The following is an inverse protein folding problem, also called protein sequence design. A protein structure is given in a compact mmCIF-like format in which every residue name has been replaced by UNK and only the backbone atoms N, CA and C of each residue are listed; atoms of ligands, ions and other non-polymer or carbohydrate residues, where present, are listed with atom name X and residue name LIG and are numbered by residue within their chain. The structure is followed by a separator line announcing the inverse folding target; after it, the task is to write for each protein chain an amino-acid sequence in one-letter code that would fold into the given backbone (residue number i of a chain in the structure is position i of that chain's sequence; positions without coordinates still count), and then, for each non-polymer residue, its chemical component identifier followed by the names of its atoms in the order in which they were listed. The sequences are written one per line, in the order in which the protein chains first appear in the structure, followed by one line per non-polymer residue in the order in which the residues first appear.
data_IF_320000368648
#
_entry.id   IF_320000368648
#
_cell.length_a   1.000
_cell.length_b   1.000
_cell.length_c   1.000
_cell.angle_alpha   90.00
_cell.angle_beta   90.00
_cell.angle_gamma   90.00
#
_symmetry.space_group_name_H-M   'P 1'
#
loop_
_entity.id
_entity.type
_entity.pdbx_description
1 polymer ?
#
# COMPACT_ATOMS: atom_id res chain seq x y z
N UNK A 1 -21.21 1.50 15.12
CA UNK A 1 -20.64 0.53 15.70
C UNK A 1 -20.89 -0.41 14.62
N UNK A 2 -20.45 -0.86 13.90
CA UNK A 2 -20.15 -1.80 13.37
C UNK A 2 -18.81 -2.25 13.20
N UNK A 3 -18.42 -3.62 13.07
CA UNK A 3 -17.03 -4.78 12.42
C UNK A 3 -15.79 -3.78 12.57
N UNK A 4 -15.26 -3.38 13.20
CA UNK A 4 -13.63 -4.00 13.03
C UNK A 4 -13.06 -5.56 12.42
N UNK A 5 -13.76 -5.45 11.52
CA UNK A 5 -12.65 -6.63 10.81
C UNK A 5 -11.63 -6.79 10.61
N UNK A 6 -10.65 -6.68 11.72
CA UNK A 6 -9.18 -7.00 11.69
C UNK A 6 -9.34 -8.26 11.46
N UNK A 7 -8.45 -9.05 10.36
CA UNK A 7 -7.90 -10.72 10.56
C UNK A 7 -7.89 -10.84 8.89
N UNK A 8 -6.16 -10.81 8.54
CA UNK A 8 -5.19 -11.14 7.74
C UNK A 8 -5.62 -9.71 6.37
N UNK A 9 -5.09 -8.41 6.67
CA UNK A 9 -4.95 -7.66 5.80
C UNK A 9 -3.14 -8.17 5.77
N UNK A 10 -3.47 -7.62 4.29
CA UNK A 10 -1.35 -8.22 3.56
C UNK A 10 -1.05 -6.81 3.90
N UNK A 11 0.08 -6.71 4.86
CA UNK A 11 1.09 -6.15 5.46
C UNK A 11 2.36 -6.23 4.15
N UNK A 12 3.13 -4.83 3.65
CA UNK A 12 4.41 -5.22 3.33
C UNK A 12 5.57 -4.43 3.63
N UNK A 13 6.52 -4.92 3.61
CA UNK A 13 7.67 -4.36 3.80
C UNK A 13 8.12 -3.25 2.47
N UNK A 14 8.67 -2.23 2.80
CA UNK A 14 8.78 -1.41 1.73
C UNK A 14 10.29 -0.53 1.70
N UNK A 15 11.20 -0.85 1.18
CA UNK A 15 12.31 -0.54 0.72
C UNK A 15 12.06 1.39 -0.08
N UNK A 16 12.50 2.39 0.46
CA UNK A 16 12.31 3.48 -0.45
C UNK A 16 14.06 4.57 -0.45
N UNK A 17 14.03 4.42 -1.77
CA UNK A 17 15.56 5.33 -1.50
C UNK A 17 16.07 6.18 -2.12
N UNK A 18 14.50 7.10 -3.09
CA UNK A 18 14.28 7.94 -3.67
C UNK A 18 13.59 8.52 -4.82
N UNK A 19 13.34 9.53 -5.96
CA UNK A 19 12.91 9.14 -6.68
C UNK A 19 13.59 8.57 -7.94
N UNK A 20 12.95 7.90 -8.89
CA UNK A 20 13.45 6.85 -10.03
C UNK A 20 13.57 5.62 -9.48
N UNK A 21 12.51 4.77 -9.37
CA UNK A 21 12.41 3.23 -9.01
C UNK A 21 13.35 2.51 -8.24
N UNK A 22 13.87 3.44 -6.89
CA UNK A 22 14.49 2.90 -6.27
C UNK A 22 13.81 2.12 -4.86
N UNK A 23 12.33 2.08 -5.00
CA UNK A 23 11.16 1.51 -4.29
C UNK A 23 11.19 -0.21 -4.37
N UNK A 24 11.31 -0.72 -3.25
CA UNK A 24 11.43 -2.64 -3.36
C UNK A 24 10.16 -3.05 -2.54
N UNK A 25 9.37 -3.68 -2.54
CA UNK A 25 8.30 -4.15 -1.34
C UNK A 25 9.82 -6.00 -0.99
N UNK A 26 9.97 -5.56 -0.38
CA UNK A 26 11.41 -6.27 0.35
C UNK A 26 10.66 -7.53 1.61
N UNK A 27 9.31 -7.46 2.23
CA UNK A 27 8.80 -8.37 2.55
C UNK A 27 7.25 -7.96 2.57
N UNK A 28 6.43 -9.55 2.57
CA UNK A 28 5.36 -9.52 2.23
C UNK A 28 4.18 -10.51 3.54
N UNK A 29 3.39 -10.38 4.13
CA UNK A 29 2.93 -10.91 5.09
C UNK A 29 1.43 -11.16 4.80
N UNK A 30 0.55 -12.52 4.86
CA UNK A 30 -0.74 -11.82 5.02
C UNK A 30 -1.01 -12.85 3.50
N UNK A 31 -2.17 -13.45 3.45
CA UNK A 31 -2.64 -14.34 2.21
C UNK A 31 -2.67 -13.09 0.89
N UNK A 32 -2.13 -13.24 -0.26
CA UNK A 32 -2.24 -12.90 -1.15
C UNK A 32 -2.22 -13.11 -2.72
N UNK A 33 -2.93 -13.61 -3.68
CA UNK A 33 -3.08 -14.13 -5.09
C UNK A 33 -1.93 -13.52 -5.42
N UNK A 34 -1.12 -13.97 -6.39
CA UNK A 34 -0.35 -13.06 -7.26
C UNK A 34 -0.40 -12.04 -8.03
N UNK A 35 -1.77 -12.05 -8.73
CA UNK A 35 -2.32 -11.11 -9.13
C UNK A 35 -2.71 -9.87 -8.70
N UNK A 36 -3.19 -10.07 -7.48
CA UNK A 36 -3.39 -9.19 -5.92
C UNK A 36 -1.90 -8.29 -6.26
N UNK A 37 -1.05 -8.87 -6.25
CA UNK A 37 0.40 -8.24 -5.72
C UNK A 37 0.68 -7.57 -7.07
N UNK A 38 0.54 -8.07 -7.85
CA UNK A 38 0.53 -6.95 -9.45
C UNK A 38 -0.08 -5.56 -9.30
N UNK A 39 -1.35 -5.12 -9.14
CA UNK A 39 -2.35 -4.72 -8.78
C UNK A 39 -1.87 -4.07 -7.60
N UNK A 40 -1.18 -4.56 -6.38
CA UNK A 40 -0.85 -3.73 -5.53
C UNK A 40 0.32 -3.36 -5.38
N UNK A 41 1.09 -3.33 -6.78
CA UNK A 41 2.63 -2.12 -6.81
C UNK A 41 2.29 -1.77 -7.89
N UNK A 42 1.21 -1.55 -8.89
CA UNK A 42 1.03 -0.72 -9.86
C UNK A 42 0.07 0.73 -8.55
N UNK A 43 -0.82 0.40 -8.00
CA UNK A 43 -1.43 1.39 -6.90
C UNK A 43 -0.41 1.54 -6.53
N UNK A 44 0.63 1.25 -5.40
CA UNK A 44 1.38 1.73 -4.42
C UNK A 44 2.19 2.63 -5.28
N UNK A 45 3.17 2.47 -6.82
CA UNK A 45 4.13 3.69 -7.03
C UNK A 45 3.05 4.92 -7.58
N UNK A 46 1.67 4.72 -8.12
CA UNK A 46 0.93 5.54 -8.44
C UNK A 46 0.55 6.56 -7.13
N UNK A 47 0.23 6.38 -6.10
CA UNK A 47 -0.14 6.80 -4.82
C UNK A 47 1.11 7.72 -4.57
N UNK A 48 2.51 6.52 -4.47
CA UNK A 48 3.47 7.10 -4.16
C UNK A 48 3.97 8.36 -4.75
N UNK A 49 3.71 8.93 -6.22
CA UNK A 49 4.12 9.55 -7.38
C UNK A 49 3.06 10.68 -6.85
N UNK A 50 2.02 10.51 -6.83
CA UNK A 50 0.93 11.64 -6.97
C UNK A 50 0.45 12.42 -5.41
N UNK A 51 0.53 11.28 -4.21
CA UNK A 51 0.24 11.66 -3.12
C UNK A 51 1.89 12.10 -2.00
N UNK A 52 2.89 11.73 -2.66
CA UNK A 52 4.08 11.82 -1.71
C UNK A 52 4.12 10.63 -0.67
N UNK A 53 3.32 9.96 -0.78
CA UNK A 53 3.91 8.44 0.33
C UNK A 53 5.03 8.51 0.59
N UNK A 54 6.10 8.28 -0.22
CA UNK A 54 7.69 8.54 0.60
C UNK A 54 8.02 9.60 0.60
N UNK A 55 8.79 9.97 1.49
CA UNK A 55 9.37 11.12 2.03
C UNK A 55 10.92 11.43 2.25
N UNK A 56 11.15 10.13 3.29
CA UNK A 56 12.21 9.92 3.31
C UNK A 56 13.06 8.31 3.16
N UNK A 57 14.48 8.39 2.66
CA UNK A 57 15.03 7.15 2.19
C UNK A 57 15.03 6.04 4.00
N UNK A 58 14.71 4.54 3.26
CA UNK A 58 14.46 3.82 4.44
C UNK A 58 13.55 3.00 3.86
N UNK A 59 12.59 2.11 5.27
CA UNK A 59 11.94 0.71 4.91
C UNK A 59 10.70 1.57 6.03
N UNK A 60 9.80 1.30 5.27
CA UNK A 60 8.28 1.73 5.21
C UNK A 60 7.58 0.44 5.56
N UNK A 61 6.56 0.34 6.92
CA UNK A 61 5.70 -1.21 6.97
C UNK A 61 4.65 -0.69 6.42
N UNK A 62 3.68 -1.15 6.00
CA UNK A 62 2.53 -0.12 5.08
C UNK A 62 1.58 -1.77 5.38
N UNK A 63 0.37 -1.34 5.57
CA UNK A 63 -0.97 -2.25 5.76
C UNK A 63 -1.55 -1.56 4.57
N UNK A 64 -1.97 -2.96 3.88
CA UNK A 64 -2.82 -2.65 2.13
C UNK A 64 -4.17 -3.52 2.45
N UNK A 65 -5.24 -2.45 2.06
CA UNK A 65 -6.30 -2.48 2.51
C UNK A 65 -7.30 -2.78 0.95
N UNK A 66 -7.64 -3.77 1.01
CA UNK A 66 -9.15 -3.67 -0.50
C UNK A 66 -9.90 -2.37 -0.37
N UNK A 67 -10.52 -1.23 -0.71
CA UNK A 67 -11.76 -1.24 -0.65
C UNK A 67 -12.08 -1.45 -1.67
N UNK A 68 -13.60 -2.01 -1.24
CA UNK A 68 -14.85 -2.49 -2.95
C UNK A 68 -15.25 -1.16 -3.66
N UNK A 69 -14.73 0.12 -3.56
CA UNK A 69 -15.43 0.88 -4.19
C UNK A 69 -17.11 1.30 -3.72
N UNK A 70 -17.79 2.50 -4.02
CA UNK A 70 -19.22 2.79 -4.15
C UNK A 70 -19.98 2.50 -5.25
N UNK A 71 -21.00 1.98 -5.07
CA UNK A 71 -21.93 1.85 -6.13
C UNK A 71 -23.62 2.37 -5.47
N UNK A 72 -23.90 3.11 -6.28
CA UNK A 72 -25.41 3.46 -6.24
C UNK A 72 -26.89 2.05 -5.89
N UNK A 73 -27.85 2.61 -5.56
CA UNK A 73 -28.96 1.91 -5.72
C UNK A 73 -29.17 0.73 -7.04
N UNK A 74 -28.35 1.71 -8.39
CA UNK A 74 -29.14 0.89 -9.55
C UNK A 74 -27.77 0.64 -9.96
N UNK A 75 -26.76 -0.23 -8.95
CA UNK A 75 -25.42 -0.74 -9.22
C UNK A 75 -24.57 0.15 -10.14
N UNK A 76 -24.17 1.34 -10.57
CA UNK A 76 -23.36 2.69 -11.34
C UNK A 76 -22.80 2.98 -10.33
N UNK A 77 -21.06 2.88 -10.80
CA UNK A 77 -20.09 3.11 -9.99
C UNK A 77 -19.73 4.41 -9.88
N UNK A 78 -19.78 4.80 -8.42
CA UNK A 78 -19.85 6.04 -7.81
C UNK A 78 -18.07 6.40 -7.43
N UNK A 79 -17.68 5.16 -6.63
CA UNK A 79 -15.79 5.23 -6.18
C UNK A 79 -15.91 3.54 -7.29
N UNK A 80 -14.78 3.85 -7.65
CA UNK A 80 -14.32 2.77 -8.08
C UNK A 80 -13.57 2.06 -7.20
N UNK A 81 -13.32 0.61 -6.69
CA UNK A 81 -12.43 -0.27 -6.40
C UNK A 81 -11.13 -0.14 -6.10
N UNK A 82 -10.27 0.50 -4.92
CA UNK A 82 -8.86 0.71 -4.95
C UNK A 82 -8.14 0.16 -3.48
N UNK A 83 -6.85 0.30 -3.75
CA UNK A 83 -5.59 -0.10 -2.67
C UNK A 83 -5.44 0.94 -1.89
N UNK A 84 -5.79 0.79 -0.67
CA UNK A 84 -5.43 2.09 0.33
C UNK A 84 -4.19 1.67 1.21
N UNK A 85 -3.36 2.45 1.57
CA UNK A 85 -2.04 2.33 2.06
C UNK A 85 -1.91 3.42 3.31
N UNK A 86 -1.81 2.50 4.38
CA UNK A 86 -1.63 3.01 5.41
C UNK A 86 -0.42 2.61 6.18
N UNK A 87 0.84 3.83 6.18
CA UNK A 87 1.94 3.63 6.72
C UNK A 87 1.91 3.33 8.31
N UNK A 88 2.21 2.06 8.28
CA UNK A 88 2.12 1.82 10.43
C UNK A 88 3.50 2.24 10.59
N UNK A 89 4.32 2.01 10.17
CA UNK A 89 5.87 2.60 10.86
C UNK A 89 7.08 2.68 9.70
N UNK A 90 8.30 3.66 9.84
CA UNK A 90 9.02 3.96 9.00
C UNK A 90 10.34 3.78 10.15
N UNK A 91 11.38 3.68 9.02
CA UNK A 91 12.59 3.05 9.92
C UNK A 91 14.01 3.67 8.90
N UNK A 92 14.48 4.59 9.39
CA UNK A 92 15.35 5.56 7.95
C UNK A 92 16.46 4.33 8.37
N UNK A 93 17.10 4.96 6.74
CA UNK A 93 18.18 3.98 6.14
C UNK A 93 19.23 4.96 7.57
N UNK A 94 20.55 3.77 7.61
CA UNK A 94 21.88 4.03 8.55
C UNK A 94 22.24 5.03 7.87
N UNK A 95 22.53 6.50 7.94
CA UNK A 95 23.75 6.97 7.06
C UNK A 95 25.26 6.49 7.58
N UNK A 96 25.78 6.48 6.54
CA UNK A 96 26.94 5.87 6.57
C UNK A 96 28.03 6.53 7.23
N UNK A 97 28.72 5.90 7.73
CA UNK A 97 29.73 6.49 8.59
C UNK A 97 31.12 6.35 7.75
#
# INVERSE_FOLDING_TARGET
MQGTNQKDGIKLEVIYMGKENDTFVIFLNGPAPISALQDIEISLLQDAEEYELFTEHGTYQISVTRDKGEYDSYGRCEIAPYWDFDIQSFEPMPEGE
#
